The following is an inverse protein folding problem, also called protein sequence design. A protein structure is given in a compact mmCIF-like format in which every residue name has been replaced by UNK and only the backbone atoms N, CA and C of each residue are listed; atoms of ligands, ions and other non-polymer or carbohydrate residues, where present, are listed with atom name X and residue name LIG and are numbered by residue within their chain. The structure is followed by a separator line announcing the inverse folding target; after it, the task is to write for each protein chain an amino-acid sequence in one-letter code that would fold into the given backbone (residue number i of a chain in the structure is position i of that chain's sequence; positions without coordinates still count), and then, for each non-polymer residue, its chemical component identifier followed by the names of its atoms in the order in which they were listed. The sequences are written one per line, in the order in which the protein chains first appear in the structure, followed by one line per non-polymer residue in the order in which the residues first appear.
data_IF_446919167004
#
_entry.id   IF_446919167004
#
_cell.length_a   1.000
_cell.length_b   1.000
_cell.length_c   1.000
_cell.angle_alpha   90.00
_cell.angle_beta   90.00
_cell.angle_gamma   90.00
#
_symmetry.space_group_name_H-M   'P 1'
#
loop_
_entity.id
_entity.type
_entity.pdbx_description
1 polymer ?
#
# COMPACT_ATOMS: atom_id res chain seq x y z
N UNK A 1 -79.25 -9.41 -79.06
CA UNK A 1 -78.89 -10.47 -77.97
C UNK A 1 -77.47 -11.04 -78.34
N UNK A 2 -77.36 -11.24 -78.98
CA UNK A 2 -76.23 -12.19 -79.41
C UNK A 2 -74.75 -11.36 -78.74
N UNK A 3 -74.77 -10.36 -78.21
CA UNK A 3 -73.07 -9.54 -77.76
C UNK A 3 -73.16 -10.11 -76.29
N UNK A 4 -73.92 -9.97 -75.64
CA UNK A 4 -74.62 -9.73 -74.29
C UNK A 4 -73.98 -11.39 -73.59
N UNK A 5 -73.92 -12.33 -74.27
CA UNK A 5 -73.97 -13.78 -73.55
C UNK A 5 -71.92 -13.83 -74.20
N UNK A 6 -71.11 -13.32 -75.31
CA UNK A 6 -69.82 -13.57 -75.14
C UNK A 6 -69.05 -12.48 -74.18
N UNK A 7 -69.51 -11.10 -73.88
CA UNK A 7 -69.19 -10.28 -72.55
C UNK A 7 -69.20 -11.17 -70.92
N UNK A 8 -70.57 -12.07 -71.08
CA UNK A 8 -70.60 -12.90 -69.88
C UNK A 8 -69.84 -13.99 -69.83
N UNK A 9 -69.09 -14.60 -70.83
CA UNK A 9 -68.64 -15.78 -70.71
C UNK A 9 -67.29 -15.19 -70.43
N UNK A 10 -66.56 -13.95 -71.20
CA UNK A 10 -65.51 -13.87 -70.93
C UNK A 10 -64.94 -13.33 -69.43
N UNK A 11 -66.52 -12.66 -68.90
CA UNK A 11 -66.68 -11.87 -67.36
C UNK A 11 -65.95 -13.37 -66.80
N UNK A 12 -66.51 -14.32 -67.01
CA UNK A 12 -66.44 -15.48 -66.09
C UNK A 12 -65.17 -16.47 -66.12
N UNK A 13 -64.99 -16.21 -67.61
CA UNK A 13 -62.96 -16.58 -67.25
C UNK A 13 -61.94 -16.08 -66.51
N UNK A 14 -62.34 -14.23 -66.80
CA UNK A 14 -61.42 -13.60 -66.01
C UNK A 14 -61.67 -14.09 -64.27
N UNK A 15 -62.96 -13.92 -63.94
CA UNK A 15 -63.02 -14.48 -62.41
C UNK A 15 -62.66 -15.81 -62.13
N UNK A 16 -62.36 -16.41 -63.00
CA UNK A 16 -62.32 -18.23 -62.82
C UNK A 16 -60.53 -17.74 -62.37
N UNK A 17 -59.91 -17.36 -63.70
CA UNK A 17 -58.72 -17.01 -63.58
C UNK A 17 -58.10 -16.26 -62.50
N UNK A 18 -59.02 -15.08 -61.77
CA UNK A 18 -58.54 -14.24 -60.30
C UNK A 18 -58.90 -15.65 -59.01
N UNK A 19 -59.80 -16.37 -59.46
CA UNK A 19 -59.62 -17.02 -57.88
C UNK A 19 -58.45 -18.09 -57.88
N UNK A 20 -57.67 -17.92 -57.42
CA UNK A 20 -56.25 -18.41 -56.67
C UNK A 20 -56.22 -19.58 -57.73
N UNK A 21 -55.69 -19.14 -59.00
CA UNK A 21 -54.84 -20.47 -59.92
C UNK A 21 -54.15 -21.86 -59.20
N UNK A 22 -54.14 -23.16 -60.02
CA UNK A 22 -53.11 -23.93 -59.19
C UNK A 22 -51.67 -23.47 -58.87
N UNK A 23 -50.84 -22.40 -59.55
CA UNK A 23 -49.78 -21.79 -59.52
C UNK A 23 -49.75 -20.93 -57.97
N UNK A 24 -51.18 -20.01 -57.72
CA UNK A 24 -51.06 -20.27 -56.49
C UNK A 24 -50.84 -20.65 -55.08
N UNK A 25 -51.67 -21.91 -55.54
CA UNK A 25 -51.37 -23.09 -54.22
C UNK A 25 -50.07 -23.28 -54.48
N UNK A 26 -49.36 -23.40 -55.66
CA UNK A 26 -47.81 -23.69 -55.34
C UNK A 26 -47.13 -23.14 -55.08
N UNK A 27 -47.19 -22.03 -54.65
CA UNK A 27 -46.34 -20.86 -53.78
C UNK A 27 -46.70 -20.41 -52.78
N UNK A 28 -47.71 -21.55 -51.98
CA UNK A 28 -47.92 -21.77 -50.79
C UNK A 28 -46.85 -22.49 -49.76
N UNK A 29 -46.30 -21.81 -48.86
CA UNK A 29 -44.93 -22.53 -48.04
C UNK A 29 -45.68 -24.23 -47.31
N UNK A 30 -44.72 -24.91 -48.10
CA UNK A 30 -45.27 -26.51 -47.78
C UNK A 30 -45.03 -26.73 -46.41
N UNK A 31 -45.26 -27.76 -45.64
CA UNK A 31 -44.39 -28.44 -44.31
C UNK A 31 -43.44 -28.93 -44.33
N UNK A 32 -42.53 -29.07 -45.70
CA UNK A 32 -41.12 -29.14 -45.71
C UNK A 32 -40.58 -27.55 -45.58
N UNK A 33 -41.44 -26.39 -46.06
CA UNK A 33 -40.78 -25.24 -45.97
C UNK A 33 -40.45 -24.88 -44.36
N UNK A 34 -41.46 -25.03 -43.19
CA UNK A 34 -41.59 -24.75 -41.89
C UNK A 34 -40.45 -25.62 -40.85
N UNK A 35 -39.73 -26.73 -41.73
CA UNK A 35 -38.69 -27.64 -41.27
C UNK A 35 -37.71 -27.12 -41.20
N UNK A 36 -36.85 -26.51 -41.93
CA UNK A 36 -35.78 -25.28 -42.00
C UNK A 36 -36.22 -23.81 -41.28
N UNK A 37 -37.24 -23.71 -40.28
CA UNK A 37 -37.69 -22.92 -39.00
C UNK A 37 -36.84 -23.78 -37.71
N UNK A 38 -36.01 -22.75 -36.89
CA UNK A 38 -35.36 -23.04 -35.43
C UNK A 38 -36.15 -24.25 -35.00
N UNK A 39 -36.36 -25.30 -34.79
CA UNK A 39 -36.53 -26.94 -34.13
C UNK A 39 -35.86 -26.47 -33.05
N UNK A 40 -36.74 -27.16 -31.93
CA UNK A 40 -36.54 -27.41 -30.54
C UNK A 40 -35.38 -28.32 -30.43
N UNK A 41 -34.58 -28.90 -31.17
CA UNK A 41 -33.23 -29.39 -31.37
C UNK A 41 -31.83 -28.49 -31.46
N UNK A 42 -32.46 -27.03 -32.39
CA UNK A 42 -31.48 -26.78 -32.30
C UNK A 42 -31.26 -25.61 -30.81
N UNK A 43 -32.19 -25.94 -30.29
CA UNK A 43 -31.73 -25.83 -28.72
C UNK A 43 -31.24 -26.32 -28.01
N UNK A 44 -30.85 -27.33 -27.99
CA UNK A 44 -29.53 -28.12 -27.42
C UNK A 44 -28.40 -28.23 -27.50
N UNK A 45 -27.91 -27.24 -27.06
CA UNK A 45 -26.53 -26.74 -27.02
C UNK A 45 -26.30 -25.58 -26.12
N UNK A 46 -27.32 -24.85 -26.18
CA UNK A 46 -27.47 -23.22 -25.16
C UNK A 46 -27.67 -23.45 -23.87
N UNK A 47 -26.15 -22.64 -23.03
CA UNK A 47 -26.43 -22.91 -21.76
C UNK A 47 -28.05 -22.13 -21.33
N UNK A 48 -28.72 -22.99 -20.38
CA UNK A 48 -30.00 -22.39 -19.92
C UNK A 48 -29.45 -21.24 -18.66
N UNK A 49 -30.61 -21.24 -18.05
CA UNK A 49 -30.58 -20.04 -16.71
C UNK A 49 -29.98 -20.78 -15.64
N UNK A 50 -30.33 -22.55 -15.86
CA UNK A 50 -29.66 -23.68 -14.95
C UNK A 50 -28.12 -23.65 -14.52
N UNK A 51 -27.55 -23.66 -15.65
CA UNK A 51 -26.17 -23.73 -16.13
C UNK A 51 -24.93 -22.55 -15.63
N UNK A 52 -26.00 -21.57 -15.57
CA UNK A 52 -25.26 -20.64 -14.59
C UNK A 52 -25.00 -20.47 -13.05
N UNK A 53 -26.24 -21.24 -12.56
CA UNK A 53 -26.29 -21.58 -11.71
C UNK A 53 -24.69 -21.65 -10.46
N UNK A 54 -23.91 -22.56 -11.14
CA UNK A 54 -22.89 -22.57 -10.84
C UNK A 54 -21.33 -21.57 -11.22
N UNK A 55 -22.15 -20.56 -11.11
CA UNK A 55 -21.01 -19.38 -11.44
C UNK A 55 -20.52 -18.58 -10.16
N UNK A 56 -19.56 -18.51 -10.04
CA UNK A 56 -18.91 -17.94 -8.63
C UNK A 56 -20.12 -16.67 -8.92
N UNK A 57 -20.70 -16.70 -7.40
CA UNK A 57 -21.62 -15.51 -7.37
C UNK A 57 -21.30 -14.36 -6.35
N UNK A 58 -21.24 -13.52 -6.45
CA UNK A 58 -20.87 -12.59 -5.49
C UNK A 58 -20.82 -12.87 -3.86
N UNK A 59 -21.91 -13.70 -3.66
CA UNK A 59 -21.65 -14.38 -2.29
C UNK A 59 -20.14 -15.21 -1.93
N UNK A 60 -20.07 -16.05 -2.81
CA UNK A 60 -18.83 -16.33 -2.86
C UNK A 60 -17.56 -15.76 -2.73
N UNK A 61 -17.55 -14.35 -3.18
CA UNK A 61 -16.68 -13.56 -2.82
C UNK A 61 -16.50 -13.07 -1.28
N UNK A 62 -17.18 -13.37 -0.32
CA UNK A 62 -17.32 -12.60 0.68
C UNK A 62 -16.57 -13.08 2.02
N UNK A 63 -15.63 -14.12 1.70
CA UNK A 63 -14.59 -14.61 2.49
C UNK A 63 -13.56 -14.10 2.42
N UNK A 64 -13.10 -13.57 0.79
CA UNK A 64 -11.29 -12.98 0.17
C UNK A 64 -11.05 -11.74 1.59
N UNK A 65 -9.95 -11.46 1.47
CA UNK A 65 -9.40 -10.99 2.08
C UNK A 65 -9.40 -9.54 1.37
N UNK A 66 -10.23 -8.62 1.97
CA UNK A 66 -10.68 -7.49 1.94
C UNK A 66 -9.07 -6.32 1.82
N UNK A 67 -9.26 -5.13 0.96
CA UNK A 67 -8.46 -4.22 1.74
C UNK A 67 -8.20 -3.56 2.87
N UNK A 68 -9.53 -4.03 3.29
CA UNK A 68 -9.74 -3.15 5.33
C UNK A 68 -8.65 -4.18 5.88
N UNK A 69 -8.58 -5.52 5.32
CA UNK A 69 -7.84 -6.35 6.18
C UNK A 69 -6.17 -6.45 7.01
N UNK A 70 -6.08 -5.60 5.13
CA UNK A 70 -4.25 -5.53 5.46
C UNK A 70 -4.52 -4.31 6.19
N UNK A 71 -5.17 -3.52 6.65
CA UNK A 71 -4.33 -1.82 7.04
C UNK A 71 -4.35 -2.20 8.52
N UNK A 72 -4.12 -3.11 8.95
CA UNK A 72 -3.94 -3.46 10.30
C UNK A 72 -2.18 -4.27 10.30
N UNK A 73 -1.90 -4.13 8.55
CA UNK A 73 -0.44 -5.14 8.77
C UNK A 73 0.39 -3.59 8.68
N UNK A 74 1.81 -4.01 9.75
CA UNK A 74 2.90 -3.40 9.70
C UNK A 74 3.43 -3.50 8.19
N UNK A 75 3.88 -2.11 8.10
CA UNK A 75 4.50 -1.85 6.45
C UNK A 75 5.49 -1.75 6.60
N UNK A 76 6.64 -1.14 5.36
CA UNK A 76 7.74 -1.20 5.11
C UNK A 76 8.34 -0.35 5.85
N UNK A 77 7.71 0.61 6.36
CA UNK A 77 7.97 2.16 6.86
C UNK A 77 8.07 1.83 8.69
N UNK A 78 6.82 1.38 8.78
CA UNK A 78 7.32 0.74 10.19
C UNK A 78 8.37 -0.24 10.38
N UNK A 79 8.59 -0.67 9.63
CA UNK A 79 9.82 -1.98 10.16
C UNK A 79 11.30 -0.60 9.92
N UNK A 80 11.39 0.17 8.47
CA UNK A 80 12.47 1.19 8.71
C UNK A 80 12.58 2.23 9.91
N UNK A 81 11.34 2.52 10.14
CA UNK A 81 11.17 3.31 11.69
C UNK A 81 12.11 2.67 12.77
N UNK A 82 11.59 1.52 13.01
CA UNK A 82 12.11 0.48 13.73
C UNK A 82 13.25 0.07 14.30
N UNK A 83 13.94 -0.10 12.77
CA UNK A 83 15.42 -0.03 12.78
C UNK A 83 16.46 1.36 12.59
N UNK A 84 15.92 2.77 12.72
CA UNK A 84 16.67 3.96 12.57
C UNK A 84 16.20 3.99 14.06
N UNK A 85 15.32 3.79 14.98
CA UNK A 85 15.07 3.80 16.36
C UNK A 85 16.48 2.95 17.28
N UNK A 86 16.17 1.79 16.76
CA UNK A 86 17.74 0.80 17.43
C UNK A 86 19.18 1.41 16.97
N UNK A 87 19.47 1.79 15.64
CA UNK A 87 20.66 2.47 15.44
C UNK A 87 21.42 3.64 15.80
N UNK A 88 20.08 4.41 16.39
CA UNK A 88 20.43 5.84 17.13
C UNK A 88 20.54 5.09 18.73
N UNK A 89 20.15 4.37 19.65
CA UNK A 89 19.94 3.65 21.06
C UNK A 89 21.44 3.15 20.88
N UNK A 90 21.72 3.04 20.17
CA UNK A 90 23.33 1.59 20.00
C UNK A 90 24.30 3.10 19.68
N UNK A 91 23.83 3.84 18.71
CA UNK A 91 25.32 5.08 18.89
C UNK A 91 24.99 5.73 19.90
N UNK A 92 23.67 6.39 20.85
CA UNK A 92 24.29 6.82 21.83
C UNK A 92 24.93 6.61 23.21
N UNK A 93 24.47 5.05 23.17
CA UNK A 93 25.35 3.95 24.10
C UNK A 93 26.52 3.90 23.99
N UNK A 94 27.23 3.96 22.56
CA UNK A 94 28.74 3.53 22.39
C UNK A 94 28.88 4.93 22.60
N UNK A 95 28.62 5.70 22.25
CA UNK A 95 28.94 7.74 22.68
C UNK A 95 29.62 7.34 24.27
N UNK A 96 28.36 7.03 24.76
CA UNK A 96 28.82 7.30 26.56
C UNK A 96 29.78 6.38 27.03
N UNK A 97 29.78 4.94 26.11
CA UNK A 97 30.96 3.97 26.48
C UNK A 97 32.34 4.53 26.64
N UNK A 98 32.48 5.55 25.41
CA UNK A 98 33.89 6.33 25.15
C UNK A 98 34.20 6.81 25.71
N UNK A 99 32.95 7.88 26.20
CA UNK A 99 32.74 9.31 27.24
C UNK A 99 33.26 9.05 28.28
N UNK A 100 32.86 7.76 29.22
CA UNK A 100 33.02 7.02 30.16
C UNK A 100 34.49 6.49 30.76
N UNK A 101 34.75 6.07 29.74
CA UNK A 101 36.34 5.08 29.52
C UNK A 101 37.12 6.38 29.16
N UNK A 102 37.45 7.64 28.51
CA UNK A 102 38.36 8.74 28.45
C UNK A 102 37.96 9.68 29.94
N UNK A 103 37.05 9.73 30.59
CA UNK A 103 36.76 9.87 32.60
C UNK A 103 37.35 8.97 32.99
N UNK A 104 37.05 7.95 33.11
CA UNK A 104 37.94 7.12 33.70
C UNK A 104 39.49 6.81 33.67
N UNK A 105 40.24 6.99 32.65
CA UNK A 105 41.64 7.56 32.21
C UNK A 105 42.01 8.78 32.71
N UNK A 106 41.38 9.61 32.73
CA UNK A 106 41.59 11.28 33.34
C UNK A 106 41.51 11.22 34.85
N UNK A 107 40.27 10.57 35.20
CA UNK A 107 40.21 9.88 36.62
C UNK A 107 41.50 9.35 37.06
N UNK A 108 42.16 8.48 36.60
CA UNK A 108 43.22 7.64 37.08
C UNK A 108 44.77 8.43 37.16
N UNK A 109 44.90 9.20 35.48
CA UNK A 109 46.02 9.77 35.38
C UNK A 109 46.22 11.26 36.56
N UNK A 110 45.01 11.79 37.26
CA UNK A 110 44.39 12.90 37.52
C UNK A 110 45.17 12.76 39.02
N UNK A 111 44.22 11.19 39.32
CA UNK A 111 44.39 10.72 40.89
C UNK A 111 45.69 10.20 41.37
N UNK A 112 47.20 9.46 40.13
CA UNK A 112 48.16 9.22 40.59
C UNK A 112 49.09 10.56 40.69
N UNK A 113 48.53 11.45 39.48
CA UNK A 113 49.19 12.63 39.34
C UNK A 113 49.71 13.54 40.60
N UNK A 114 48.45 13.34 41.55
CA UNK A 114 48.50 14.65 42.37
C UNK A 114 48.90 13.38 43.58
N UNK A 115 49.29 11.90 43.52
CA UNK A 115 49.74 11.28 44.77
C UNK A 115 51.08 11.34 44.68
N UNK A 116 51.78 11.37 43.56
CA UNK A 116 52.83 11.20 42.86
C UNK A 116 53.77 13.06 42.99
N UNK A 117 52.83 13.50 43.05
CA UNK A 117 53.44 15.07 43.55
C UNK A 117 52.85 16.05 44.53
N UNK A 118 52.27 15.67 45.61
CA UNK A 118 51.47 15.89 46.90
C UNK A 118 52.24 15.53 47.71
N UNK A 119 54.06 16.74 47.50
CA UNK A 119 54.50 16.96 49.11
C UNK A 119 53.50 17.62 49.18
N UNK A 120 52.62 18.16 51.08
CA UNK A 120 51.82 19.09 51.74
C UNK A 120 52.28 20.16 51.14
N UNK A 121 53.82 20.98 50.98
CA UNK A 121 53.93 21.91 50.71
C UNK A 121 53.64 22.42 49.07
N UNK A 122 53.89 21.30 48.02
CA UNK A 122 53.10 21.64 46.77
C UNK A 122 51.44 21.90 46.40
N UNK A 123 50.57 21.20 47.59
CA UNK A 123 49.37 21.80 47.43
C UNK A 123 49.11 23.34 48.48
N UNK A 124 49.90 23.49 49.52
CA UNK A 124 49.79 24.57 49.92
C UNK A 124 50.38 25.81 49.22
N UNK A 125 51.44 25.33 48.09
CA UNK A 125 51.84 26.55 47.31
C UNK A 125 50.84 27.00 45.95
N UNK A 126 50.27 25.97 45.39
CA UNK A 126 49.29 25.84 44.39
C UNK A 126 47.89 26.41 45.09
N UNK A 127 47.32 26.17 45.88
CA UNK A 127 46.44 26.90 46.77
C UNK A 127 46.20 28.35 46.96
N UNK A 128 47.35 28.98 46.92
CA UNK A 128 47.41 30.51 46.94
C UNK A 128 48.36 31.21 45.30
N UNK A 129 47.87 30.64 44.77
CA UNK A 129 48.19 31.27 43.03
C UNK A 129 47.07 31.52 42.37
N UNK A 130 47.23 32.89 41.61
CA UNK A 130 46.64 33.91 40.65
C UNK A 130 46.96 33.73 39.65
N UNK A 131 45.90 34.03 38.05
CA UNK A 131 46.77 34.34 36.76
C UNK A 131 46.46 35.49 36.46
N UNK A 132 48.07 36.22 36.21
CA UNK A 132 48.06 37.66 35.87
C UNK A 132 47.21 37.76 34.57
N UNK A 133 46.78 38.93 33.79
CA UNK A 133 46.41 39.76 32.75
C UNK A 133 46.99 39.18 31.15
N UNK A 134 48.40 38.61 31.83
CA UNK A 134 49.28 38.10 30.74
C UNK A 134 49.32 36.62 30.89
N UNK A 135 48.43 36.11 31.65
CA UNK A 135 48.51 33.99 31.84
C UNK A 135 49.37 33.52 32.66
N UNK A 136 50.64 34.04 33.39
CA UNK A 136 51.48 33.90 34.41
C UNK A 136 51.13 33.45 35.85
N UNK A 137 51.26 32.68 36.09
CA UNK A 137 50.58 31.80 37.70
C UNK A 137 51.60 32.74 38.48
N UNK A 138 50.72 33.76 39.64
CA UNK A 138 51.96 34.16 40.52
C UNK A 138 51.01 34.27 41.59
N UNK A 139 51.55 33.94 42.87
CA UNK A 139 51.41 33.77 44.29
C UNK A 139 51.50 34.82 45.29
N UNK A 140 49.71 34.70 45.37
CA UNK A 140 48.84 35.64 46.32
C UNK A 140 49.88 36.41 47.21
N UNK A 141 49.78 37.79 47.52
CA UNK A 141 50.49 38.60 48.43
C UNK A 141 50.12 38.47 49.61
N UNK A 142 50.24 37.96 50.85
CA UNK A 142 50.25 37.89 52.13
C UNK A 142 49.24 38.64 53.00
N UNK A 143 48.85 40.03 52.45
CA UNK A 143 47.46 40.89 52.76
C UNK A 143 46.48 40.35 52.36
N UNK A 144 46.23 39.79 51.27
CA UNK A 144 44.92 38.88 50.52
C UNK A 144 44.68 37.40 51.19
N UNK A 145 46.06 36.94 51.72
CA UNK A 145 45.77 35.79 52.54
C UNK A 145 44.61 35.98 53.85
N UNK A 146 45.51 36.58 54.31
CA UNK A 146 44.40 37.03 55.50
C UNK A 146 42.96 37.94 55.47
N UNK A 147 42.67 38.14 54.38
CA UNK A 147 41.19 38.55 54.40
C UNK A 147 40.38 37.69 53.39
N UNK A 148 40.70 36.54 52.94
CA UNK A 148 39.70 35.50 52.32
C UNK A 148 39.77 34.19 53.83
N UNK A 149 39.88 34.36 55.07
CA UNK A 149 39.30 33.87 56.11
C UNK A 149 38.66 34.50 57.07
N UNK A 150 38.26 35.76 57.07
CA UNK A 150 37.14 36.35 57.69
C UNK A 150 35.83 36.81 56.99
#
# INVERSE_FOLDING_TARGET
MRLGLAEAEERNDERFEKLASKEDVALLPTKQDFENLVRKSDLCGFATKGDVGNLVTMGDIENHVTKADITHLATKDDVANLLAAKDDTHNARNDRISERQLREVIHSLLGEHLKTHATTAGVERLRWTVLNHNGMVINLPAKMKANLFT
#
